data_IF_137796546769
#
_entry.id   IF_137796546769
#
_cell.length_a   1.000
_cell.length_b   1.000
_cell.length_c   1.000
_cell.angle_alpha   90.00
_cell.angle_beta   90.00
_cell.angle_gamma   90.00
#
_symmetry.space_group_name_H-M   'P 1'
#
loop_
_entity.id
_entity.type
_entity.pdbx_description
1 polymer ?
#
# COMPACT_ATOMS: atom_id res chain seq x y z
N UNK A 1 -11.84 17.84 -22.73
CA UNK A 1 -12.32 17.59 -21.10
C UNK A 1 -13.60 18.52 -21.45
N UNK A 2 -14.03 18.00 -20.14
CA UNK A 2 -15.99 18.50 -19.95
C UNK A 2 -15.82 19.26 -19.52
N UNK A 3 -15.07 20.62 -19.86
CA UNK A 3 -15.55 21.51 -19.23
C UNK A 3 -15.43 22.02 -17.83
N UNK A 4 -14.60 20.81 -17.12
CA UNK A 4 -14.48 20.63 -15.54
C UNK A 4 -12.84 21.55 -15.44
N UNK A 5 -13.10 22.60 -14.46
CA UNK A 5 -12.00 23.10 -14.01
C UNK A 5 -11.36 23.32 -12.59
N UNK A 6 -10.14 22.62 -12.51
CA UNK A 6 -9.04 22.89 -11.19
C UNK A 6 -8.86 24.06 -10.88
N UNK A 7 -8.93 24.98 -9.90
CA UNK A 7 -8.30 26.13 -9.68
C UNK A 7 -7.47 25.81 -8.83
N UNK A 8 -6.00 26.74 -8.66
CA UNK A 8 -5.08 26.69 -7.92
C UNK A 8 -4.37 28.32 -7.62
N UNK A 9 -4.56 28.52 -6.10
CA UNK A 9 -4.30 29.55 -5.42
C UNK A 9 -2.59 29.51 -5.28
N UNK A 10 -2.18 30.72 -5.65
CA UNK A 10 -0.67 30.26 -5.53
C UNK A 10 -0.76 31.97 -5.07
N UNK A 11 0.60 31.69 -3.94
CA UNK A 11 1.86 32.44 -3.31
C UNK A 11 2.10 33.52 -4.61
N UNK A 12 2.03 35.23 -4.60
CA UNK A 12 1.99 35.83 -5.10
C UNK A 12 3.88 36.02 -5.32
N UNK A 13 4.59 35.80 -4.48
CA UNK A 13 6.14 35.71 -4.26
C UNK A 13 7.00 34.22 -4.27
N UNK A 14 5.99 33.33 -3.80
CA UNK A 14 7.41 32.39 -3.53
C UNK A 14 6.59 31.54 -4.26
N UNK A 15 5.71 31.60 -5.26
CA UNK A 15 4.92 30.81 -5.80
C UNK A 15 4.17 29.39 -5.41
N UNK A 16 4.44 29.25 -4.28
CA UNK A 16 3.88 28.12 -3.63
C UNK A 16 2.47 27.95 -3.40
N UNK A 17 2.05 27.07 -3.86
CA UNK A 17 0.26 26.53 -4.13
C UNK A 17 -0.01 26.65 -2.34
N UNK A 18 -1.17 27.88 -2.13
CA UNK A 18 -1.93 27.86 -1.18
C UNK A 18 -2.76 27.03 -1.18
N UNK A 19 -4.02 26.90 -2.41
CA UNK A 19 -5.36 26.39 -1.93
C UNK A 19 -5.33 25.41 -3.63
N UNK A 20 -5.98 24.27 -3.53
CA UNK A 20 -6.60 23.61 -5.05
C UNK A 20 -7.87 23.67 -5.01
N UNK A 21 -8.97 23.66 -5.71
CA UNK A 21 -10.48 23.76 -5.69
C UNK A 21 -10.80 23.24 -6.59
N UNK A 22 -11.43 22.11 -6.28
CA UNK A 22 -11.96 20.79 -7.13
C UNK A 22 -12.74 21.39 -7.93
N UNK A 23 -13.19 20.99 -9.54
CA UNK A 23 -14.01 21.18 -10.25
C UNK A 23 -15.86 21.41 -9.58
N UNK A 24 -15.94 20.24 -8.60
CA UNK A 24 -16.86 19.89 -7.68
C UNK A 24 -17.35 21.32 -6.16
N UNK A 25 -16.41 21.83 -6.32
CA UNK A 25 -16.08 23.44 -5.11
C UNK A 25 -15.19 22.53 -3.76
N UNK A 26 -14.62 21.17 -3.99
CA UNK A 26 -14.08 21.01 -2.65
C UNK A 26 -13.07 21.34 -3.00
N UNK A 27 -12.16 21.77 -1.20
CA UNK A 27 -10.93 22.80 -1.35
C UNK A 27 -10.33 22.28 -0.25
N UNK A 28 -8.37 21.78 -0.68
CA UNK A 28 -7.49 21.50 -0.08
C UNK A 28 -6.77 22.71 0.12
N UNK A 29 -6.27 23.21 1.16
CA UNK A 29 -5.50 24.43 1.56
C UNK A 29 -4.44 24.11 1.96
N UNK A 30 -3.16 24.82 2.28
CA UNK A 30 -1.78 24.21 1.79
C UNK A 30 -1.36 25.71 2.80
N UNK A 31 -0.41 25.33 3.82
CA UNK A 31 0.21 26.48 5.06
C UNK A 31 1.54 26.46 4.94
N UNK A 32 2.29 27.49 4.74
CA UNK A 32 3.41 27.73 4.98
C UNK A 32 4.07 28.23 6.00
N UNK A 33 5.12 27.97 6.47
CA UNK A 33 5.89 29.35 7.55
C UNK A 33 6.94 29.97 6.76
N UNK A 34 7.74 31.01 7.80
CA UNK A 34 8.27 32.39 6.80
C UNK A 34 9.43 31.59 6.16
N UNK A 35 10.19 30.50 5.95
CA UNK A 35 11.16 29.70 5.50
C UNK A 35 10.56 28.91 4.20
N UNK A 36 9.08 29.27 3.85
CA UNK A 36 8.38 28.68 2.60
C UNK A 36 8.51 26.98 3.03
N UNK A 37 8.25 26.58 4.53
CA UNK A 37 8.14 25.38 4.27
C UNK A 37 6.39 25.05 4.63
N UNK A 38 6.62 23.45 4.00
CA UNK A 38 4.70 23.13 4.53
C UNK A 38 4.85 22.69 5.90
N UNK A 39 3.77 23.51 6.34
CA UNK A 39 3.22 23.23 7.92
C UNK A 39 2.09 22.32 8.57
N UNK A 40 1.21 22.83 7.38
CA UNK A 40 -0.26 21.90 7.37
C UNK A 40 -0.91 21.91 6.30
N UNK A 41 -1.69 20.81 5.56
CA UNK A 41 -2.62 20.94 5.00
C UNK A 41 -3.67 20.43 5.51
N UNK A 42 -5.01 20.78 5.06
CA UNK A 42 -6.29 21.14 5.01
C UNK A 42 -6.76 20.58 4.23
N UNK A 43 -7.15 19.30 4.37
CA UNK A 43 -8.48 18.24 3.20
C UNK A 43 -9.98 18.67 2.99
N UNK A 44 -10.37 18.43 2.04
CA UNK A 44 -11.86 18.90 2.36
C UNK A 44 -12.82 18.82 3.16
N UNK A 45 -12.31 17.46 3.82
CA UNK A 45 -12.93 16.40 4.91
C UNK A 45 -13.07 17.71 6.00
N UNK A 46 -11.94 18.57 6.15
CA UNK A 46 -11.55 19.52 6.72
C UNK A 46 -10.62 18.76 8.04
N UNK A 47 -10.00 17.30 7.53
CA UNK A 47 -9.18 17.17 8.44
C UNK A 47 -7.68 17.90 7.86
N UNK A 48 -6.96 17.60 9.00
CA UNK A 48 -5.36 18.47 9.10
C UNK A 48 -4.70 18.14 9.30
N UNK A 49 -3.06 17.49 8.08
CA UNK A 49 -2.12 17.09 8.47
C UNK A 49 -1.03 18.14 8.97
N UNK A 50 -0.08 17.56 9.52
CA UNK A 50 0.94 19.09 10.67
C UNK A 50 2.15 18.63 10.34
N UNK A 51 2.87 19.38 9.88
CA UNK A 51 4.75 19.09 9.91
C UNK A 51 5.67 20.32 10.91
N UNK A 52 6.22 20.25 12.30
CA UNK A 52 6.48 21.10 12.78
C UNK A 52 8.29 20.91 12.18
N UNK A 53 9.57 22.07 12.25
CA UNK A 53 10.42 22.07 11.47
C UNK A 53 11.37 22.87 12.72
N UNK A 54 12.78 22.59 13.03
CA UNK A 54 13.56 23.39 14.09
C UNK A 54 14.25 24.87 12.72
N UNK A 55 14.67 25.33 14.25
CA UNK A 55 15.40 26.90 13.81
C UNK A 55 16.59 26.84 12.38
N UNK A 56 16.93 25.21 12.09
CA UNK A 56 17.69 25.47 10.96
C UNK A 56 17.00 24.70 9.96
N UNK A 57 15.68 24.61 10.18
CA UNK A 57 14.64 24.24 9.03
C UNK A 57 14.57 22.52 8.56
N UNK A 58 14.77 21.88 9.47
CA UNK A 58 14.97 20.06 9.59
C UNK A 58 13.55 19.99 10.39
N UNK A 59 12.77 18.83 9.34
CA UNK A 59 11.67 18.19 10.15
C UNK A 59 12.02 17.54 11.54
N UNK A 60 11.29 18.01 12.61
CA UNK A 60 11.06 17.34 13.79
C UNK A 60 9.97 16.67 14.60
N UNK A 61 8.62 17.08 13.46
CA UNK A 61 7.18 15.95 13.81
C UNK A 61 6.62 16.27 12.44
N UNK A 62 5.78 15.39 12.33
CA UNK A 62 5.14 15.17 11.39
C UNK A 62 3.28 14.49 11.63
N UNK A 63 2.81 15.13 12.00
CA UNK A 63 1.50 14.53 12.56
C UNK A 63 0.65 14.64 11.52
N UNK A 64 0.18 13.21 11.50
CA UNK A 64 -1.33 12.20 10.27
C UNK A 64 -2.28 13.07 10.46
N UNK A 65 -3.66 13.02 9.28
CA UNK A 65 -4.81 13.58 9.15
C UNK A 65 -5.73 12.95 10.46
N UNK A 66 -5.41 11.65 11.08
CA UNK A 66 -5.79 10.52 11.89
C UNK A 66 -5.17 11.31 13.60
N UNK A 67 -4.19 12.06 13.81
CA UNK A 67 -3.54 12.37 14.55
C UNK A 67 -2.84 11.93 15.39
N UNK A 68 -1.85 10.88 14.41
CA UNK A 68 -0.48 10.53 15.24
C UNK A 68 0.65 10.94 14.74
N UNK A 69 1.54 10.97 15.62
CA UNK A 69 2.44 12.01 15.59
C UNK A 69 3.98 11.09 15.65
N UNK A 70 5.12 11.88 14.87
CA UNK A 70 6.12 10.91 14.46
C UNK A 70 6.95 12.12 14.59
N UNK A 71 7.91 11.47 15.54
CA UNK A 71 9.13 13.03 16.29
C UNK A 71 10.62 12.28 15.34
N UNK A 72 11.07 13.45 15.16
CA UNK A 72 12.49 13.15 14.63
C UNK A 72 13.62 14.38 15.71
N UNK A 73 14.88 13.00 15.85
CA UNK A 73 15.88 14.53 16.50
C UNK A 73 17.27 14.02 16.04
N UNK A 74 17.60 15.33 15.64
CA UNK A 74 19.28 15.06 15.22
C UNK A 74 20.25 15.02 16.32
N UNK A 75 21.73 14.75 15.99
CA UNK A 75 22.60 14.45 16.64
C UNK A 75 23.09 15.89 17.26
N UNK A 76 23.74 16.73 16.28
CA UNK A 76 24.27 18.12 16.13
C UNK A 76 23.35 19.23 15.20
N UNK A 77 23.99 20.54 15.32
CA UNK A 77 23.19 21.50 14.40
C UNK A 77 23.21 21.42 12.77
N UNK A 78 24.55 20.46 12.40
CA UNK A 78 24.65 20.02 11.00
C UNK A 78 24.29 19.57 10.64
N UNK A 79 23.58 17.72 11.43
CA UNK A 79 23.17 16.38 11.03
C UNK A 79 21.67 16.95 9.77
N UNK A 80 21.49 16.50 8.46
CA UNK A 80 20.81 16.70 8.15
C UNK A 80 19.51 15.70 8.03
N UNK A 81 20.28 14.28 8.56
CA UNK A 81 19.32 12.96 8.68
C UNK A 81 19.41 13.06 10.24
N UNK A 82 18.32 12.19 10.71
CA UNK A 82 17.88 11.96 12.33
C UNK A 82 18.60 11.05 12.92
N UNK A 83 19.16 10.67 13.46
CA UNK A 83 19.46 9.83 14.79
C UNK A 83 18.42 9.05 15.63
N UNK A 84 17.45 9.92 15.63
CA UNK A 84 16.02 9.12 16.24
C UNK A 84 15.40 9.38 16.16
N UNK A 85 14.02 8.32 15.32
CA UNK A 85 12.74 8.99 15.31
C UNK A 85 11.88 7.81 16.28
N UNK A 86 10.89 8.65 17.04
CA UNK A 86 9.71 8.16 17.55
C UNK A 86 8.63 8.34 16.87
N UNK A 87 7.65 6.77 17.14
CA UNK A 87 6.51 6.50 16.30
C UNK A 87 5.57 7.11 17.16
N UNK A 88 3.68 7.18 16.61
CA UNK A 88 3.01 7.24 17.65
C UNK A 88 2.63 6.24 18.28
N UNK A 89 3.40 5.07 18.54
CA UNK A 89 3.68 4.22 19.90
C UNK A 89 4.07 4.84 21.18
N UNK A 90 5.09 5.84 20.85
CA UNK A 90 5.94 5.96 22.02
C UNK A 90 7.42 5.34 21.74
N UNK A 91 7.60 4.79 20.68
CA UNK A 91 8.97 3.82 20.40
C UNK A 91 9.80 4.42 20.00
N UNK A 92 11.01 4.28 20.19
CA UNK A 92 12.18 4.92 19.34
C UNK A 92 12.76 4.17 19.00
N UNK A 93 13.81 4.65 17.51
CA UNK A 93 14.69 3.71 16.45
C UNK A 93 15.76 4.97 16.64
N UNK A 94 17.11 4.17 16.64
CA UNK A 94 18.03 4.63 16.58
C UNK A 94 18.96 4.77 14.90
N UNK A 95 19.44 5.65 14.42
CA UNK A 95 20.47 5.56 13.27
C UNK A 95 21.79 6.34 13.63
N UNK A 96 22.28 5.42 13.23
CA UNK A 96 24.02 6.42 13.24
C UNK A 96 24.66 6.17 11.81
N UNK A 97 24.73 7.60 11.03
CA UNK A 97 24.96 7.76 9.46
C UNK A 97 26.75 8.02 9.47
N UNK A 98 27.10 7.90 7.86
CA UNK A 98 28.36 8.19 7.72
C UNK A 98 28.40 9.60 7.72
N UNK A 99 29.47 10.22 7.09
CA UNK A 99 29.58 12.02 7.02
C UNK A 99 29.22 11.88 5.02
N UNK A 100 28.98 10.43 4.90
CA UNK A 100 28.31 10.59 3.35
C UNK A 100 26.77 10.26 3.14
N UNK A 101 26.12 9.88 4.39
CA UNK A 101 24.69 10.07 4.60
C UNK A 101 24.41 8.23 4.63
N UNK A 102 25.31 7.79 4.56
CA UNK A 102 25.32 6.23 4.58
C UNK A 102 24.98 6.38 5.70
N UNK A 103 23.61 4.93 5.99
CA UNK A 103 23.48 4.60 7.24
C UNK A 103 24.27 3.02 7.66
N UNK A 104 25.25 3.57 8.69
CA UNK A 104 25.88 2.68 9.57
C UNK A 104 25.65 1.83 10.50
N UNK A 105 24.55 1.97 11.46
CA UNK A 105 23.75 1.25 12.34
C UNK A 105 22.37 1.66 12.48
N UNK A 106 21.72 0.61 12.61
CA UNK A 106 20.20 0.99 13.23
C UNK A 106 20.01 0.14 14.58
N UNK A 107 19.08 0.60 15.67
CA UNK A 107 18.78 0.14 16.60
C UNK A 107 17.39 0.53 16.93
N UNK A 108 17.06 -1.23 16.59
CA UNK A 108 14.91 -0.61 16.84
C UNK A 108 14.52 -0.27 18.00
N UNK A 109 13.05 -0.56 18.15
CA UNK A 109 12.51 -0.35 19.30
C UNK A 109 12.94 -1.06 20.61
N UNK A 110 13.61 -2.55 20.03
CA UNK A 110 13.82 -3.26 21.05
C UNK A 110 15.05 -2.94 21.71
N UNK A 111 16.27 -2.13 20.81
CA UNK A 111 17.28 -2.00 21.30
C UNK A 111 18.21 -3.52 20.10
N UNK A 112 17.31 -3.81 19.66
CA UNK A 112 18.21 -4.70 18.31
C UNK A 112 18.88 -4.33 17.66
N UNK A 113 20.39 -4.16 17.18
CA UNK A 113 21.29 -3.47 16.56
C UNK A 113 21.43 -4.52 15.09
N UNK A 114 21.37 -3.37 14.07
CA UNK A 114 21.89 -3.88 12.86
C UNK A 114 22.87 -3.13 12.26
N UNK A 115 24.19 -2.98 11.60
CA UNK A 115 25.08 -2.19 11.29
C UNK A 115 25.11 -2.85 9.56
N UNK A 116 25.65 -2.10 9.01
CA UNK A 116 25.84 -2.00 7.65
C UNK A 116 27.13 -1.46 7.04
N UNK A 117 27.95 -2.31 6.58
CA UNK A 117 29.09 -2.02 5.30
C UNK A 117 29.14 -1.73 4.39
N UNK A 118 29.95 -0.86 3.54
CA UNK A 118 29.98 -0.48 2.23
C UNK A 118 31.27 -0.69 1.77
N UNK A 119 31.18 -1.04 0.28
CA UNK A 119 32.47 -0.39 -0.22
C UNK A 119 32.72 1.25 -0.63
N UNK A 120 33.72 1.11 -1.48
CA UNK A 120 34.30 2.26 -1.75
C UNK A 120 33.99 3.01 -2.87
N UNK A 121 32.59 2.20 -3.64
CA UNK A 121 31.72 2.84 -4.15
C UNK A 121 30.06 3.58 -4.10
N UNK A 122 30.40 3.49 -2.75
CA UNK A 122 29.08 3.42 -1.63
C UNK A 122 27.91 2.30 -2.05
N UNK A 123 27.94 1.07 -2.38
CA UNK A 123 27.51 -0.04 -2.44
C UNK A 123 27.57 -0.89 -1.08
N UNK A 124 26.39 -0.99 -0.80
CA UNK A 124 26.10 -2.13 0.47
C UNK A 124 26.72 -3.50 -0.05
N UNK A 125 27.58 -4.02 0.88
CA UNK A 125 28.56 -4.61 1.22
C UNK A 125 27.87 -6.17 2.09
N UNK A 126 27.76 -5.86 2.98
CA UNK A 126 27.32 -6.76 4.39
C UNK A 126 26.32 -5.87 5.24
N UNK A 127 25.38 -6.85 5.53
CA UNK A 127 24.06 -6.07 6.66
C UNK A 127 24.76 -7.23 8.66
N UNK A 128 24.87 -7.20 9.19
CA UNK A 128 24.89 -7.78 10.39
C UNK A 128 24.33 -7.33 11.37
N UNK A 129 23.30 -8.40 11.79
CA UNK A 129 22.55 -8.77 12.82
C UNK A 129 23.28 -8.86 13.67
N UNK A 130 22.77 -8.77 15.17
CA UNK A 130 22.90 -10.21 16.11
C UNK A 130 22.50 -11.12 16.15
N UNK A 131 23.81 -11.78 17.11
CA UNK A 131 23.76 -13.25 17.21
C UNK A 131 23.94 -13.94 15.97
N UNK A 132 25.03 -13.27 15.26
CA UNK A 132 25.44 -13.62 14.51
C UNK A 132 25.08 -14.03 13.34
N UNK A 133 23.89 -13.12 12.54
CA UNK A 133 23.66 -13.45 11.18
C UNK A 133 23.87 -12.51 10.54
N UNK A 134 24.69 -12.84 9.54
CA UNK A 134 25.19 -11.83 8.36
C UNK A 134 24.67 -12.09 7.06
N UNK A 135 24.34 -11.28 6.68
CA UNK A 135 24.09 -10.77 4.54
C UNK A 135 24.94 -10.50 3.87
N UNK A 136 25.53 -10.48 2.91
CA UNK A 136 26.76 -10.55 2.28
C UNK A 136 25.84 -10.23 1.23
N UNK A 137 26.64 -9.15 0.61
CA UNK A 137 26.06 -8.81 -1.43
C UNK A 137 27.61 -8.37 -1.96
N UNK A 138 28.00 -9.33 -3.47
CA UNK A 138 28.77 -8.89 -4.09
C UNK A 138 28.39 -8.54 -5.46
N UNK A 139 29.36 -7.44 -6.57
CA UNK A 139 28.95 -6.47 -6.91
C UNK A 139 30.13 -6.79 -8.08
N UNK A 140 29.77 -6.65 -9.54
CA UNK A 140 30.73 -6.90 -10.30
C UNK A 140 31.58 -5.27 -10.83
N UNK A 141 32.86 -5.18 -11.54
CA UNK A 141 33.58 -4.19 -11.46
C UNK A 141 32.33 -2.80 -12.36
N UNK A 142 31.42 -3.07 -12.93
CA UNK A 142 30.31 -1.70 -12.82
C UNK A 142 29.28 -1.70 -12.27
N UNK A 143 29.47 -2.23 -11.14
CA UNK A 143 28.10 -1.79 -9.94
C UNK A 143 27.04 -2.99 -10.05
N UNK A 144 27.02 -3.84 -10.43
CA UNK A 144 25.65 -4.53 -10.94
C UNK A 144 26.19 -5.65 -9.35
N UNK A 145 24.89 -5.93 -9.18
CA UNK A 145 24.81 -7.35 -8.16
C UNK A 145 24.83 -8.42 -8.69
N UNK A 146 26.15 -9.13 -8.54
CA UNK A 146 26.25 -11.11 -9.03
C UNK A 146 25.85 -11.60 -8.23
N UNK A 147 25.95 -11.66 -6.70
CA UNK A 147 25.66 -12.46 -5.62
C UNK A 147 24.95 -12.17 -4.48
N UNK A 148 23.85 -12.78 -3.75
CA UNK A 148 23.49 -12.33 -2.39
C UNK A 148 23.87 -13.64 -1.39
N UNK A 149 24.47 -13.57 -0.38
CA UNK A 149 24.73 -14.86 0.11
C UNK A 149 23.79 -14.11 1.95
N UNK A 150 22.90 -15.43 2.09
CA UNK A 150 22.24 -15.34 3.39
C UNK A 150 22.95 -15.77 4.45
N UNK A 151 22.12 -15.57 5.75
CA UNK A 151 22.99 -15.88 7.36
C UNK A 151 23.52 -17.69 7.14
N UNK A 152 22.99 -18.82 6.45
CA UNK A 152 23.34 -20.08 6.13
C UNK A 152 24.55 -20.52 5.76
N UNK A 153 24.86 -19.27 4.53
CA UNK A 153 25.94 -19.54 3.87
C UNK A 153 25.35 -19.74 2.31
N UNK A 154 23.61 -19.46 2.35
CA UNK A 154 23.28 -19.95 1.10
C UNK A 154 23.19 -18.75 -0.33
N UNK A 155 23.57 -19.54 -1.12
CA UNK A 155 23.72 -18.11 -2.48
C UNK A 155 22.78 -17.69 -3.58
N UNK A 156 22.47 -16.92 -3.85
CA UNK A 156 21.31 -16.54 -4.99
C UNK A 156 22.63 -15.88 -5.78
N UNK A 157 22.86 -16.16 -7.10
CA UNK A 157 23.31 -15.45 -7.88
C UNK A 157 22.81 -14.88 -9.29
N UNK A 158 23.01 -13.95 -9.74
CA UNK A 158 22.48 -12.78 -10.89
C UNK A 158 23.80 -12.85 -11.79
N UNK A 159 22.88 -12.86 -13.27
CA UNK A 159 23.97 -12.73 -14.44
C UNK A 159 22.99 -11.47 -15.12
N UNK A 160 24.22 -11.16 -16.13
CA UNK A 160 23.21 -9.59 -16.84
C UNK A 160 24.11 -9.84 -18.10
N UNK A 161 22.95 -9.64 -19.46
CA UNK A 161 23.68 -8.81 -21.00
C UNK A 161 25.01 -7.82 -20.60
N UNK A 162 25.23 -7.73 -21.78
CA UNK A 162 26.60 -6.72 -22.16
C UNK A 162 25.18 -5.24 -22.19
N UNK A 163 24.12 -5.00 -22.10
CA UNK A 163 23.27 -3.98 -22.10
C UNK A 163 23.35 -3.54 -20.20
N UNK A 164 23.45 -4.50 -19.18
CA UNK A 164 23.57 -4.29 -18.56
C UNK A 164 21.71 -5.13 -17.91
N UNK A 165 21.35 -5.52 -18.61
CA UNK A 165 20.01 -6.42 -18.27
C UNK A 165 19.97 -7.77 -17.56
N UNK A 166 19.46 -8.12 -16.37
CA UNK A 166 19.13 -8.92 -15.77
C UNK A 166 18.59 -10.09 -16.28
N UNK A 167 19.63 -11.30 -16.83
CA UNK A 167 19.46 -12.39 -18.02
C UNK A 167 18.96 -13.31 -16.89
N UNK A 168 19.74 -13.52 -15.99
CA UNK A 168 19.27 -15.14 -15.27
C UNK A 168 19.66 -14.85 -13.53
N UNK A 169 18.83 -14.89 -12.49
CA UNK A 169 18.39 -15.76 -10.93
C UNK A 169 18.97 -17.07 -10.94
N UNK A 170 19.80 -18.10 -10.08
CA UNK A 170 19.79 -18.79 -9.56
C UNK A 170 20.17 -19.09 -8.62
N UNK A 171 18.83 -19.49 -7.35
CA UNK A 171 18.67 -20.03 -6.28
C UNK A 171 19.37 -20.66 -5.48
N UNK A 172 19.61 -21.12 -4.47
CA UNK A 172 20.30 -21.78 -3.61
C UNK A 172 20.34 -23.39 -4.15
N UNK A 173 19.03 -23.70 -4.27
CA UNK A 173 18.77 -24.94 -4.72
C UNK A 173 19.02 -25.09 -6.34
N UNK A 174 19.62 -24.28 -6.68
CA UNK A 174 20.16 -24.62 -8.41
C UNK A 174 18.97 -24.43 -9.22
N UNK A 175 17.80 -23.81 -9.29
CA UNK A 175 16.42 -23.57 -9.58
C UNK A 175 17.26 -21.84 -10.84
N UNK A 176 17.21 -21.99 -11.85
CA UNK A 176 17.27 -21.24 -12.62
C UNK A 176 16.56 -20.56 -13.50
N UNK A 177 16.02 -19.00 -13.23
CA UNK A 177 14.76 -18.09 -14.10
C UNK A 177 15.64 -17.57 -15.33
N UNK A 178 15.25 -17.50 -16.04
CA UNK A 178 16.01 -16.47 -17.65
C UNK A 178 14.84 -15.74 -17.87
N UNK A 179 15.38 -14.41 -18.49
CA UNK A 179 14.80 -13.50 -19.26
C UNK A 179 15.72 -13.37 -20.45
N UNK A 180 15.11 -13.34 -21.31
CA UNK A 180 15.28 -12.93 -22.71
C UNK A 180 14.76 -11.20 -22.98
N UNK A 181 16.04 -10.49 -23.55
CA UNK A 181 14.81 -8.52 -24.03
C UNK A 181 15.95 -8.45 -25.17
N UNK A 182 14.65 -7.66 -25.65
CA UNK A 182 14.72 -7.03 -27.15
C UNK A 182 15.96 -5.72 -27.20
N UNK A 183 16.36 -5.49 -27.96
CA UNK A 183 17.08 -4.30 -28.42
C UNK A 183 16.60 -3.28 -27.72
N UNK A 184 15.80 -3.18 -27.29
CA UNK A 184 15.98 -1.64 -26.35
C UNK A 184 15.22 -2.11 -24.86
N UNK A 185 15.71 -3.32 -24.49
CA UNK A 185 15.84 -3.54 -23.29
C UNK A 185 14.56 -4.08 -22.52
N UNK A 186 13.44 -4.25 -22.88
CA UNK A 186 12.28 -5.36 -23.12
C UNK A 186 12.57 -6.49 -22.54
N UNK A 187 11.47 -6.81 -22.31
CA UNK A 187 11.92 -8.38 -21.61
C UNK A 187 10.81 -8.91 -23.20
N UNK A 188 11.22 -10.01 -23.53
CA UNK A 188 10.54 -10.42 -24.59
C UNK A 188 9.98 -12.06 -24.30
N UNK A 189 10.76 -12.97 -23.31
CA UNK A 189 10.73 -14.50 -23.02
C UNK A 189 11.13 -14.62 -21.50
N UNK A 190 10.75 -14.69 -20.53
CA UNK A 190 10.75 -15.58 -18.80
C UNK A 190 10.69 -17.06 -19.21
N UNK A 191 11.52 -17.90 -18.80
CA UNK A 191 11.61 -19.26 -18.42
C UNK A 191 12.04 -19.72 -16.87
N UNK A 192 11.47 -20.65 -16.35
CA UNK A 192 11.45 -20.86 -14.99
C UNK A 192 11.24 -22.61 -15.02
N UNK A 193 11.95 -23.28 -14.31
CA UNK A 193 11.73 -25.04 -14.80
C UNK A 193 11.29 -25.66 -15.89
N UNK A 194 12.13 -25.07 -17.25
CA UNK A 194 11.23 -25.27 -18.42
C UNK A 194 10.91 -24.62 -18.86
N UNK A 195 9.55 -24.20 -18.41
CA UNK A 195 8.32 -23.58 -19.00
C UNK A 195 8.87 -21.83 -19.17
N UNK A 196 7.87 -21.48 -20.55
CA UNK A 196 8.86 -19.92 -21.39
C UNK A 196 7.45 -19.27 -20.98
N UNK A 197 7.22 -18.13 -20.88
CA UNK A 197 6.68 -17.12 -20.86
C UNK A 197 6.73 -16.21 -22.04
N UNK A 198 5.56 -16.00 -23.23
CA UNK A 198 6.68 -14.62 -23.76
C UNK A 198 6.06 -13.36 -24.00
N UNK A 199 6.25 -12.27 -24.47
CA UNK A 199 5.55 -10.98 -24.54
C UNK A 199 5.83 -10.27 -25.83
N UNK A 200 5.15 -9.75 -26.46
CA UNK A 200 5.54 -8.58 -27.26
C UNK A 200 4.87 -7.38 -27.60
N UNK A 201 5.61 -6.27 -28.39
CA UNK A 201 5.15 -4.92 -27.71
C UNK A 201 5.20 -3.86 -28.79
N UNK A 202 3.86 -3.26 -28.67
CA UNK A 202 4.03 -2.44 -30.17
C UNK A 202 4.97 -1.23 -30.23
N UNK A 203 5.09 -0.97 -31.23
CA UNK A 203 6.44 0.37 -31.74
C UNK A 203 6.16 1.19 -30.33
N UNK A 204 4.89 1.57 -29.91
CA UNK A 204 4.82 2.25 -28.88
C UNK A 204 5.83 1.88 -27.35
N UNK A 205 6.21 0.62 -27.27
CA UNK A 205 6.54 -0.21 -26.64
C UNK A 205 5.50 -0.68 -25.15
N UNK A 206 4.06 -0.52 -25.61
CA UNK A 206 3.59 -1.15 -25.11
C UNK A 206 2.79 -2.61 -25.67
N UNK A 207 2.95 -3.60 -24.17
CA UNK A 207 2.37 -4.87 -24.42
C UNK A 207 1.35 -5.14 -25.35
N UNK A 208 1.43 -5.56 -26.05
CA UNK A 208 0.23 -6.67 -27.40
C UNK A 208 -0.28 -7.57 -27.22
N UNK A 209 0.56 -8.61 -26.88
CA UNK A 209 0.43 -10.17 -26.76
C UNK A 209 1.09 -10.71 -25.23
N UNK A 210 0.06 -11.59 -24.92
CA UNK A 210 1.30 -12.49 -23.80
C UNK A 210 0.99 -13.82 -24.26
N UNK A 211 2.00 -14.43 -24.14
CA UNK A 211 1.81 -15.96 -24.24
C UNK A 211 1.97 -16.96 -23.25
N UNK A 212 1.39 -17.47 -22.93
CA UNK A 212 1.93 -18.75 -21.66
C UNK A 212 2.85 -19.87 -21.91
N UNK A 213 2.68 -20.81 -21.15
CA UNK A 213 3.55 -21.56 -21.08
C UNK A 213 2.65 -23.12 -22.19
N UNK A 214 1.72 -22.70 -21.90
CA UNK A 214 0.80 -24.03 -23.14
C UNK A 214 0.48 -23.40 -24.26
N UNK A 215 1.22 -22.09 -24.51
CA UNK A 215 0.87 -21.57 -26.07
C UNK A 215 -0.19 -20.85 -26.32
N UNK A 216 -1.00 -20.66 -25.21
CA UNK A 216 -2.24 -19.83 -25.18
C UNK A 216 -1.89 -18.39 -25.27
N UNK A 217 -2.77 -17.44 -25.58
CA UNK A 217 -2.31 -15.93 -26.02
C UNK A 217 -3.41 -15.26 -25.54
N UNK A 218 -3.37 -14.23 -24.64
CA UNK A 218 -3.79 -12.74 -24.29
C UNK A 218 -2.98 -11.81 -24.95
N UNK A 219 -4.16 -11.03 -26.01
CA UNK A 219 -4.26 -10.13 -26.61
C UNK A 219 -4.59 -8.46 -26.46
N UNK A 220 -3.81 -7.35 -26.60
CA UNK A 220 -4.37 -6.16 -25.80
C UNK A 220 -4.21 -5.29 -27.22
N UNK A 221 -5.08 -4.08 -27.00
CA UNK A 221 -5.01 -2.98 -27.81
C UNK A 221 -5.54 -1.68 -27.04
N UNK A 222 -4.96 -0.45 -27.60
CA UNK A 222 -4.88 0.56 -26.68
C UNK A 222 -5.45 1.40 -28.25
N UNK A 223 -5.67 2.56 -26.97
CA UNK A 223 -6.25 3.82 -28.17
C UNK A 223 -5.19 4.81 -27.70
N UNK A 224 -5.30 6.20 -28.62
CA UNK A 224 -4.29 7.03 -28.96
C UNK A 224 -3.56 7.81 -27.55
N UNK A 225 -4.60 7.92 -26.85
CA UNK A 225 -3.80 7.97 -25.35
C UNK A 225 -3.38 7.03 -24.54
N UNK A 226 -2.91 5.77 -25.11
CA UNK A 226 -2.41 4.47 -24.40
C UNK A 226 -3.41 3.99 -23.48
N UNK A 227 -4.73 4.07 -23.30
CA UNK A 227 -5.33 3.10 -22.57
C UNK A 227 -5.84 2.08 -23.38
N UNK A 228 -5.95 0.99 -22.55
CA UNK A 228 -6.51 -0.56 -22.64
C UNK A 228 -7.81 -0.36 -23.26
N UNK A 229 -8.40 -0.55 -24.73
CA UNK A 229 -9.27 -0.62 -25.00
C UNK A 229 -9.93 -1.71 -25.19
N UNK A 230 -9.17 -3.17 -25.67
CA UNK A 230 -9.38 -4.40 -25.78
C UNK A 230 -8.37 -5.07 -25.30
N UNK A 231 -8.72 -6.72 -24.86
CA UNK A 231 -7.84 -7.52 -24.16
C UNK A 231 -8.68 -8.70 -24.64
N UNK A 232 -7.73 -9.89 -24.92
CA UNK A 232 -8.23 -11.29 -25.60
C UNK A 232 -7.87 -12.10 -24.09
N UNK A 233 -8.70 -12.88 -23.55
CA UNK A 233 -7.92 -13.60 -22.79
C UNK A 233 -7.61 -14.90 -23.00
N UNK A 234 -6.88 -15.48 -22.20
CA UNK A 234 -6.10 -16.90 -22.27
C UNK A 234 -7.06 -18.26 -23.01
N UNK A 235 -8.55 -17.86 -22.29
CA UNK A 235 -9.83 -18.89 -23.02
C UNK A 235 -10.84 -18.35 -23.87
N UNK A 236 -9.71 -17.42 -24.68
CA UNK A 236 -10.57 -17.20 -25.81
C UNK A 236 -11.73 -15.88 -25.75
N UNK A 237 -11.68 -15.57 -24.39
CA UNK A 237 -12.95 -14.58 -23.92
C UNK A 237 -12.09 -13.06 -24.47
N UNK A 238 -13.20 -11.92 -24.97
CA UNK A 238 -12.60 -10.36 -25.34
C UNK A 238 -13.33 -9.81 -24.59
N UNK A 239 -12.51 -8.82 -23.94
CA UNK A 239 -13.53 -7.74 -23.01
C UNK A 239 -12.69 -6.44 -23.69
N UNK A 240 -13.84 -5.35 -23.83
CA UNK A 240 -13.63 -4.02 -24.53
C UNK A 240 -13.70 -3.14 -23.59
N UNK A 241 -13.24 -2.31 -23.68
CA UNK A 241 -13.26 -0.71 -22.42
C UNK A 241 -13.84 0.42 -23.52
N UNK A 242 -14.35 1.68 -22.86
CA UNK A 242 -14.68 2.59 -23.26
C UNK A 242 -14.28 3.52 -21.60
N UNK A 243 -14.19 5.09 -22.65
CA UNK A 243 -13.33 6.24 -21.35
C UNK A 243 -14.30 7.00 -21.38
N UNK A 244 -14.40 7.91 -20.75
CA UNK A 244 -14.84 9.68 -20.68
C UNK A 244 -13.91 10.35 -21.28
N UNK A 245 -13.81 11.56 -21.59
CA UNK A 245 -13.15 12.39 -21.94
C UNK A 245 -11.77 12.91 -20.82
N UNK A 246 -11.76 12.53 -19.80
CA UNK A 246 -11.65 12.89 -18.44
C UNK A 246 -10.23 11.35 -18.33
N UNK A 247 -11.08 10.37 -18.84
CA UNK A 247 -9.69 9.64 -18.43
C UNK A 247 -10.70 7.86 -17.74
N UNK A 248 -12.18 8.34 -17.45
CA UNK A 248 -12.32 7.78 -16.47
C UNK A 248 -13.09 6.52 -17.31
N UNK A 249 -13.06 5.00 -17.28
CA UNK A 249 -13.79 3.70 -17.12
C UNK A 249 -15.35 3.89 -17.44
N UNK A 250 -15.75 4.07 -18.51
CA UNK A 250 -17.28 4.26 -18.69
C UNK A 250 -18.15 2.90 -18.84
N UNK A 251 -17.07 2.29 -19.74
CA UNK A 251 -18.09 1.16 -20.08
C UNK A 251 -17.24 -0.26 -19.77
N UNK A 252 -17.64 -1.74 -19.88
CA UNK A 252 -17.09 -2.69 -20.05
C UNK A 252 -17.81 -3.40 -21.10
N UNK A 253 -17.43 -4.60 -22.10
CA UNK A 253 -18.04 -5.19 -22.43
C UNK A 253 -17.26 -6.67 -22.47
N UNK A 254 -18.00 -8.04 -21.64
CA UNK A 254 -17.45 -9.39 -21.64
C UNK A 254 -18.40 -10.36 -22.05
N UNK A 255 -18.08 -10.87 -23.01
CA UNK A 255 -19.05 -11.90 -23.80
C UNK A 255 -20.60 -11.47 -23.46
N UNK A 256 -21.36 -10.13 -24.35
CA UNK A 256 -22.45 -10.03 -24.30
C UNK A 256 -22.27 -9.59 -22.89
N UNK A 257 -22.19 -9.38 -21.73
CA UNK A 257 -22.23 -8.68 -20.53
C UNK A 257 -21.55 -6.91 -20.80
N UNK A 258 -22.43 -5.66 -21.09
CA UNK A 258 -22.25 -4.59 -21.14
C UNK A 258 -22.47 -3.82 -19.85
N UNK A 259 -21.52 -3.20 -18.65
CA UNK A 259 -21.43 -3.20 -17.87
C UNK A 259 -21.31 -1.49 -17.86
N UNK A 260 -22.19 -0.46 -17.43
CA UNK A 260 -21.65 0.70 -17.34
C UNK A 260 -21.70 1.29 -16.12
N UNK A 261 -20.43 2.47 -15.97
CA UNK A 261 -20.09 3.10 -14.74
C UNK A 261 -20.40 4.43 -14.57
N UNK A 262 -21.07 5.00 -13.59
CA UNK A 262 -21.30 6.13 -13.72
C UNK A 262 -20.66 6.79 -12.56
N UNK A 263 -20.31 8.20 -12.44
CA UNK A 263 -19.74 8.59 -11.61
C UNK A 263 -20.28 10.15 -11.13
N UNK A 264 -19.80 10.93 -10.05
CA UNK A 264 -20.62 12.42 -9.51
C UNK A 264 -19.41 12.89 -9.93
N UNK A 265 -19.82 14.50 -9.60
CA UNK A 265 -18.91 15.66 -10.02
C UNK A 265 -17.37 15.83 -9.46
N UNK A 266 -17.18 14.72 -8.14
CA UNK A 266 -16.24 14.49 -7.90
C UNK A 266 -15.24 13.12 -8.59
N UNK A 267 -15.46 13.17 -9.35
CA UNK A 267 -15.47 11.90 -9.81
C UNK A 267 -14.89 10.40 -8.83
N UNK A 268 -16.41 10.39 -8.40
CA UNK A 268 -16.55 8.85 -7.42
C UNK A 268 -17.59 8.03 -8.44
N UNK A 269 -17.32 7.31 -8.16
CA UNK A 269 -18.31 6.31 -8.54
C UNK A 269 -19.75 6.06 -7.90
N UNK A 270 -21.11 6.57 -8.33
CA UNK A 270 -22.33 6.45 -8.03
C UNK A 270 -23.05 4.96 -8.16
N UNK A 271 -22.70 4.59 -9.28
CA UNK A 271 -23.47 3.10 -9.27
C UNK A 271 -22.97 3.29 -10.36
N UNK A 272 -23.42 1.46 -10.70
CA UNK A 272 -23.37 0.77 -12.53
C UNK A 272 -24.59 -0.47 -12.27
N UNK A 273 -24.31 -0.41 -14.35
CA UNK A 273 -25.57 -1.23 -14.43
C UNK A 273 -24.94 -2.61 -15.57
N UNK A 274 -25.71 -3.46 -15.14
CA UNK A 274 -25.27 -4.49 -15.67
C UNK A 274 -26.30 -4.65 -16.85
N UNK A 275 -26.17 -5.26 -18.45
CA UNK A 275 -27.04 -5.06 -19.26
C UNK A 275 -28.12 -4.35 -19.70
N UNK A 276 -28.38 -2.93 -19.01
CA UNK A 276 -29.24 -1.86 -18.38
C UNK A 276 -29.83 -1.75 -16.87
N UNK A 277 -29.70 -3.37 -16.25
CA UNK A 277 -29.71 -3.56 -15.45
C UNK A 277 -29.16 -3.16 -13.96
N UNK A 278 -29.94 -2.22 -12.84
CA UNK A 278 -29.24 -1.94 -11.80
C UNK A 278 -28.01 -2.86 -11.35
N UNK A 279 -27.15 -2.92 -11.02
CA UNK A 279 -26.34 -3.91 -10.07
C UNK A 279 -25.94 -3.13 -8.58
N UNK A 280 -24.71 -2.49 -8.74
CA UNK A 280 -24.39 -1.26 -7.47
C UNK A 280 -24.56 -0.21 -7.06
N UNK A 281 -24.58 0.81 -6.03
CA UNK A 281 -25.08 2.03 -5.68
C UNK A 281 -23.43 2.27 -4.75
N UNK A 282 -23.46 3.28 -4.96
CA UNK A 282 -22.22 3.76 -3.67
C UNK A 282 -22.65 5.42 -3.49
N UNK A 283 -23.02 5.56 -2.15
CA UNK A 283 -23.64 6.78 -1.75
C UNK A 283 -22.02 7.37 -0.86
N UNK A 284 -21.71 8.56 -0.58
CA UNK A 284 -20.99 9.14 0.24
C UNK A 284 -21.88 10.11 1.10
N UNK A 285 -20.86 10.87 1.84
CA UNK A 285 -21.00 12.11 2.82
C UNK A 285 -20.43 13.54 2.74
N UNK A 286 -20.80 14.30 3.41
CA UNK A 286 -20.27 15.38 3.13
C UNK A 286 -18.81 15.76 3.64
N UNK A 287 -18.00 14.79 3.87
CA UNK A 287 -16.72 14.77 3.83
C UNK A 287 -16.29 13.98 2.44
N UNK A 288 -17.11 13.12 1.98
CA UNK A 288 -16.23 12.60 0.51
C UNK A 288 -16.25 11.28 0.99
N UNK A 289 -16.59 10.56 2.21
CA UNK A 289 -16.18 9.42 2.82
C UNK A 289 -17.90 8.70 2.53
N UNK A 290 -17.28 7.39 1.64
CA UNK A 290 -18.37 6.27 1.42
C UNK A 290 -19.04 5.92 2.82
N UNK A 291 -20.26 5.94 2.85
CA UNK A 291 -21.48 5.72 3.48
C UNK A 291 -22.17 4.22 3.66
N UNK A 292 -22.12 3.92 1.95
CA UNK A 292 -23.18 2.97 1.24
C UNK A 292 -22.21 2.30 0.19
N UNK A 293 -22.78 0.89 -0.04
CA UNK A 293 -22.43 -0.33 -0.88
C UNK A 293 -23.95 -0.77 -1.21
N UNK A 294 -24.36 -0.88 -2.32
CA UNK A 294 -25.78 -1.35 -2.11
C UNK A 294 -26.16 -2.42 -3.97
N UNK A 295 -26.68 -3.57 -3.46
CA UNK A 295 -27.46 -3.85 -4.59
C UNK A 295 -28.15 -4.70 -4.26
N UNK A 296 -29.30 -5.31 -5.56
CA UNK A 296 -30.50 -6.27 -5.66
C UNK A 296 -29.89 -7.23 -5.66
N UNK A 297 -30.25 -8.09 -4.72
CA UNK A 297 -29.84 -9.82 -5.12
C UNK A 297 -31.39 -10.70 -4.44
N UNK A 298 -31.46 -11.72 -5.33
CA UNK A 298 -32.95 -12.62 -4.98
C UNK A 298 -34.14 -11.44 -4.34
N UNK A 299 -34.79 -10.57 -5.50
CA UNK A 299 -35.41 -9.45 -5.09
C UNK A 299 -35.30 -8.84 -4.03
N UNK A 300 -33.97 -9.05 -3.05
CA UNK A 300 -34.27 -8.17 -1.95
C UNK A 300 -32.72 -7.03 -2.06
N UNK A 301 -32.97 -6.04 -0.97
CA UNK A 301 -32.02 -4.80 -1.07
C UNK A 301 -30.74 -5.57 -0.01
N UNK A 302 -29.50 -5.72 -0.61
CA UNK A 302 -28.30 -6.28 -0.22
C UNK A 302 -27.31 -4.69 -0.06
N UNK A 303 -27.26 -4.31 1.35
CA UNK A 303 -26.13 -3.55 1.64
C UNK A 303 -25.16 -3.14 2.82
N UNK A 304 -24.05 -2.48 2.10
CA UNK A 304 -22.75 -2.39 3.61
C UNK A 304 -23.09 -0.68 4.00
N UNK A 305 -23.44 -0.71 4.98
CA UNK A 305 -23.18 0.95 5.85
C UNK A 305 -21.76 1.38 6.63
N UNK A 306 -21.39 2.47 6.06
CA UNK A 306 -19.90 2.52 6.95
C UNK A 306 -19.95 4.01 7.66
N UNK A 307 -19.31 3.37 9.00
CA UNK A 307 -19.51 4.75 10.15
C UNK A 307 -17.97 5.34 10.20
N UNK A 308 -17.79 6.58 10.66
CA UNK A 308 -16.59 6.98 10.38
C UNK A 308 -16.37 7.59 11.79
N UNK A 309 -15.10 8.33 12.83
CA UNK A 309 -15.12 9.04 13.81
C UNK A 309 -14.79 10.61 13.43
N UNK A 310 -14.11 11.16 13.83
CA UNK A 310 -14.11 12.69 13.72
C UNK A 310 -12.64 12.65 12.87
N UNK A 311 -11.99 11.82 12.87
CA UNK A 311 -10.71 11.43 12.37
C UNK A 311 -10.86 10.64 10.71
N UNK A 312 -11.99 10.61 10.61
CA UNK A 312 -12.15 10.03 9.49
C UNK A 312 -11.97 7.99 9.46
N UNK A 313 -11.49 7.31 10.74
CA UNK A 313 -11.48 6.35 10.77
C UNK A 313 -12.85 5.60 10.67
N UNK A 314 -12.61 3.93 9.91
CA UNK A 314 -13.55 3.30 10.04
C UNK A 314 -14.20 2.88 11.59
N UNK A 315 -15.17 3.32 12.00
CA UNK A 315 -16.10 2.65 13.50
C UNK A 315 -16.87 1.63 13.31
N UNK A 316 -17.73 1.38 11.86
CA UNK A 316 -18.80 0.76 12.07
C UNK A 316 -18.99 -0.01 10.57
N UNK A 317 -19.00 -0.95 10.41
CA UNK A 317 -19.91 -1.56 9.38
C UNK A 317 -21.13 -2.22 9.58
N UNK A 318 -22.07 -1.75 8.76
CA UNK A 318 -23.56 -2.69 9.24
C UNK A 318 -23.85 -3.46 7.83
N UNK A 319 -24.24 -4.75 7.85
CA UNK A 319 -24.89 -5.68 6.46
C UNK A 319 -25.97 -5.36 6.68
N UNK A 320 -26.96 -5.14 5.70
CA UNK A 320 -28.34 -5.45 6.02
C UNK A 320 -28.83 -5.92 4.52
N UNK A 321 -30.20 -6.58 4.82
CA UNK A 321 -30.90 -7.21 4.14
C UNK A 321 -32.25 -6.63 3.98
N UNK A 322 -32.67 -5.86 3.39
CA UNK A 322 -34.08 -5.34 3.23
C UNK A 322 -35.00 -5.53 1.88
N UNK A 323 -36.28 -5.29 2.28
CA UNK A 323 -37.01 -5.29 1.52
C UNK A 323 -36.97 -4.13 0.46
N UNK A 324 -36.59 -3.96 -0.57
CA UNK A 324 -36.68 -2.75 -1.75
C UNK A 324 -38.12 -1.97 -1.96
N UNK A 325 -39.10 -2.63 -1.94
CA UNK A 325 -40.19 -1.71 -2.05
C UNK A 325 -41.43 -1.36 -0.73
N UNK A 326 -40.91 -1.88 0.41
CA UNK A 326 -41.56 -1.49 1.97
C UNK A 326 -40.46 -0.50 2.93
N UNK A 327 -38.99 -1.24 2.53
CA UNK A 327 -38.02 -0.46 3.25
C UNK A 327 -37.84 -1.52 4.40
N UNK A 328 -38.42 -2.44 4.82
CA UNK A 328 -38.80 -3.32 5.86
C UNK A 328 -36.99 -3.87 6.16
N UNK A 329 -36.50 -3.55 7.39
CA UNK A 329 -35.40 -4.57 7.61
C UNK A 329 -35.34 -6.35 7.91
N UNK A 330 -34.80 -7.08 7.06
CA UNK A 330 -35.61 -8.36 7.13
C UNK A 330 -34.05 -9.04 8.09
N UNK A 331 -32.93 -8.79 7.91
CA UNK A 331 -31.76 -9.14 8.61
C UNK A 331 -30.74 -7.53 8.87
N UNK A 332 -30.16 -8.14 9.97
CA UNK A 332 -28.49 -7.13 9.96
C UNK A 332 -27.93 -7.63 11.05
N UNK A 333 -26.52 -7.63 10.56
CA UNK A 333 -25.24 -7.05 11.09
C UNK A 333 -24.27 -6.31 11.40
N UNK A 334 -23.70 -5.91 12.59
CA UNK A 334 -23.49 -5.12 12.39
C UNK A 334 -21.77 -5.10 13.59
N UNK A 335 -20.68 -4.52 12.67
CA UNK A 335 -19.28 -4.68 13.48
C UNK A 335 -18.89 -3.53 13.76
N UNK A 336 -18.23 -3.27 14.94
CA UNK A 336 -17.68 -2.55 15.29
C UNK A 336 -15.90 -2.30 15.35
N UNK A 337 -15.45 -1.31 15.03
CA UNK A 337 -14.16 -1.05 15.45
C UNK A 337 -13.36 -0.25 16.17
N UNK A 338 -12.87 -0.34 17.11
CA UNK A 338 -12.08 0.66 17.82
C UNK A 338 -10.70 0.62 17.86
N UNK A 339 -9.85 1.94 18.07
CA UNK A 339 -8.61 2.44 17.66
C UNK A 339 -7.88 2.62 18.91
N UNK A 340 -6.56 2.26 19.45
CA UNK A 340 -5.88 2.30 20.51
C UNK A 340 -5.36 4.31 20.47
N UNK A 341 -4.93 5.05 21.96
CA UNK A 341 -4.26 6.12 21.84
C UNK A 341 -3.68 6.62 21.15
N UNK A 342 -2.64 5.41 20.52
CA UNK A 342 -1.49 5.83 19.08
C UNK A 342 -1.99 5.30 17.81
N UNK A 343 -3.99 5.52 17.61
CA UNK A 343 -3.98 5.35 16.05
C UNK A 343 -4.08 3.90 15.74
N UNK A 344 -3.87 3.01 16.49
CA UNK A 344 -3.52 1.60 15.79
C UNK A 344 -4.83 0.50 16.18
N UNK A 345 -5.36 0.10 14.81
CA UNK A 345 -6.82 -0.43 14.86
C UNK A 345 -6.32 -1.83 16.07
N UNK A 346 -6.98 -1.94 16.96
CA UNK A 346 -7.11 -3.06 18.27
C UNK A 346 -7.97 -3.53 18.85
N UNK A 347 -9.67 -3.12 18.04
CA UNK A 347 -10.15 -3.80 18.53
C UNK A 347 -11.77 -4.04 17.51
N UNK A 348 -11.88 -5.23 17.55
CA UNK A 348 -13.17 -5.47 16.27
C UNK A 348 -14.67 -6.60 17.10
N UNK A 349 -15.46 -5.52 17.19
CA UNK A 349 -16.96 -6.33 17.88
C UNK A 349 -17.72 -6.60 16.61
N UNK A 350 -18.03 -7.94 16.51
CA UNK A 350 -19.00 -8.14 15.79
C UNK A 350 -20.32 -8.39 16.36
N UNK A 351 -21.42 -7.85 16.00
CA UNK A 351 -22.87 -8.03 16.39
C UNK A 351 -22.60 -9.41 17.13
N UNK A 352 -23.79 -9.50 18.53
CA UNK A 352 -23.52 -10.48 19.41
C UNK A 352 -23.00 -11.11 19.63
N UNK A 353 -21.25 -10.60 19.69
CA UNK A 353 -20.17 -11.73 19.75
C UNK A 353 -19.25 -10.96 20.67
N UNK A 354 -18.27 -11.35 21.25
CA UNK A 354 -17.25 -11.01 22.53
C UNK A 354 -16.49 -10.02 21.65
N UNK A 355 -16.33 -8.96 21.99
CA UNK A 355 -14.97 -8.14 20.83
C UNK A 355 -13.92 -9.01 20.90
N UNK A 356 -13.13 -9.31 19.72
CA UNK A 356 -11.81 -9.83 19.21
C UNK A 356 -10.69 -8.32 19.58
N UNK A 357 -10.01 -8.64 20.37
CA UNK A 357 -8.99 -7.33 21.27
C UNK A 357 -7.62 -7.67 20.26
N UNK A 358 -6.77 -7.18 19.53
CA UNK A 358 -5.20 -7.53 19.43
C UNK A 358 -4.43 -6.57 20.46
N UNK A 359 -3.54 -7.00 20.80
CA UNK A 359 -2.08 -6.93 22.13
C UNK A 359 -1.10 -6.80 20.85
N UNK A 360 -0.51 -5.00 21.45
CA UNK A 360 0.72 -5.05 21.03
C UNK A 360 1.89 -4.46 21.57
N UNK A 361 2.84 -4.82 20.70
CA UNK A 361 4.07 -3.98 21.80
C UNK A 361 5.03 -3.42 21.28
N UNK A 362 5.97 -2.29 21.35
CA UNK A 362 6.79 -2.19 20.50
C UNK A 362 6.31 -1.03 19.31
N UNK A 363 6.51 -0.81 18.05
CA UNK A 363 6.02 -0.29 17.09
C UNK A 363 4.70 -0.93 16.39
N UNK A 364 3.92 -1.98 17.41
CA UNK A 364 2.94 -2.09 17.00
C UNK A 364 3.25 -3.83 16.34
N UNK A 365 4.29 -4.41 17.06
CA UNK A 365 4.19 -6.07 16.90
C UNK A 365 3.38 -6.80 18.15
N UNK A 366 2.40 -7.87 17.26
CA UNK A 366 1.79 -8.24 18.09
C UNK A 366 2.22 -9.36 18.72
N UNK A 367 1.40 -9.04 19.98
CA UNK A 367 1.99 -9.18 21.63
C UNK A 367 0.58 -10.81 22.04
N UNK A 368 -0.52 -10.47 21.55
CA UNK A 368 -1.76 -11.52 21.59
C UNK A 368 -2.84 -11.14 20.58
N UNK A 369 -3.90 -11.97 21.57
CA UNK A 369 -5.22 -11.79 20.96
C UNK A 369 -6.13 -11.93 22.17
N UNK A 370 -7.41 -11.46 22.54
CA UNK A 370 -8.34 -11.66 23.58
C UNK A 370 -9.67 -11.91 22.44
N UNK A 371 -10.17 -12.64 23.53
CA UNK A 371 -12.24 -12.90 22.94
C UNK A 371 -12.79 -12.05 24.06
N UNK A 372 -13.26 -11.21 24.27
CA UNK A 372 -13.73 -10.40 25.45
C UNK A 372 -12.79 -10.40 26.68
N UNK A 373 -12.88 -10.91 27.65
CA UNK A 373 -11.61 -10.99 28.73
C UNK A 373 -10.70 -12.19 28.72
N UNK A 374 -10.76 -12.98 27.67
CA UNK A 374 -10.52 -14.35 27.93
C UNK A 374 -9.14 -14.43 26.50
N UNK A 375 -8.00 -14.33 27.54
CA UNK A 375 -7.03 -14.65 26.68
C UNK A 375 -6.73 -15.89 25.62
N UNK A 376 -6.86 -15.40 23.99
CA UNK A 376 -6.84 -16.28 22.94
C UNK A 376 -5.50 -16.99 22.47
N UNK A 377 -4.64 -15.93 22.27
CA UNK A 377 -3.47 -16.17 21.92
C UNK A 377 -2.41 -15.45 22.57
N UNK A 378 -1.26 -15.42 23.10
CA UNK A 378 0.23 -14.74 23.54
C UNK A 378 1.23 -15.60 22.64
N UNK A 379 2.22 -14.50 22.07
CA UNK A 379 3.02 -14.24 21.11
C UNK A 379 4.47 -14.36 22.42
N UNK A 380 5.17 -14.99 22.73
CA UNK A 380 6.91 -14.71 22.92
C UNK A 380 7.38 -14.79 22.04
N UNK A 381 8.30 -13.31 21.79
CA UNK A 381 9.51 -12.93 20.81
C UNK A 381 10.58 -12.76 20.99
N UNK A 382 11.67 -13.32 20.14
CA UNK A 382 13.08 -12.56 20.36
C UNK A 382 13.36 -11.62 20.39
N UNK A 383 14.47 -10.95 20.38
CA UNK A 383 14.70 -9.57 20.21
C UNK A 383 14.63 -9.27 18.12
N UNK A 384 14.57 -10.19 17.59
CA UNK A 384 14.27 -9.85 16.25
C UNK A 384 12.82 -9.56 16.17
N UNK A 385 11.98 -10.09 16.88
CA UNK A 385 10.60 -9.83 16.96
C UNK A 385 10.01 -11.54 16.57
N UNK A 386 11.07 -12.23 16.12
CA UNK A 386 10.13 -13.38 15.90
C UNK A 386 9.73 -14.55 16.67
N UNK A 387 8.45 -15.35 16.53
CA UNK A 387 7.87 -15.69 17.03
C UNK A 387 8.54 -16.55 17.53
N UNK A 388 8.65 -17.17 19.22
CA UNK A 388 9.27 -18.22 19.45
C UNK A 388 8.60 -19.25 20.15
N UNK A 389 7.26 -18.87 20.98
CA UNK A 389 6.49 -19.55 21.68
C UNK A 389 5.16 -18.52 21.18
N UNK A 390 4.02 -19.88 21.21
CA UNK A 390 2.71 -19.36 20.72
C UNK A 390 1.78 -19.83 21.82
N UNK A 391 1.42 -19.57 22.77
CA UNK A 391 0.58 -20.08 23.79
C UNK A 391 -0.67 -19.75 23.44
N UNK A 392 -1.81 -21.20 23.43
CA UNK A 392 -2.90 -20.49 23.11
C UNK A 392 -3.80 -20.72 24.83
N UNK A 393 -4.89 -19.74 25.17
CA UNK A 393 -5.52 -19.20 26.17
C UNK A 393 -6.12 -20.05 27.10
N UNK A 394 -6.34 -19.95 28.11
CA UNK A 394 -7.17 -21.06 29.10
C UNK A 394 -8.01 -21.83 28.74
N UNK A 395 -8.65 -22.21 27.55
CA UNK A 395 -9.38 -22.87 26.68
C UNK A 395 -8.75 -24.09 26.08
N UNK A 396 -7.36 -24.34 26.35
CA UNK A 396 -7.01 -25.24 25.08
C UNK A 396 -5.71 -25.78 26.32
N UNK A 397 -5.44 -24.78 27.53
CA UNK A 397 -4.35 -25.63 28.21
C UNK A 397 -2.68 -26.01 27.54
N UNK A 398 -2.56 -25.42 26.32
CA UNK A 398 -1.43 -25.82 25.72
C UNK A 398 -0.32 -24.80 24.78
N UNK A 399 0.90 -24.79 25.30
CA UNK A 399 1.89 -24.50 24.40
C UNK A 399 1.94 -25.12 23.26
N UNK A 400 2.51 -24.38 22.72
CA UNK A 400 3.74 -24.99 21.40
C UNK A 400 4.17 -23.94 21.05
N UNK A 401 5.80 -24.25 20.71
CA UNK A 401 6.89 -24.07 20.56
C UNK A 401 7.20 -24.44 19.19
N UNK A 402 8.10 -23.55 18.11
CA UNK A 402 8.72 -23.50 17.09
C UNK A 402 9.94 -23.21 16.87
#
# INVERSE_FOLDING_TARGET
>A
AAGRRTEYGLNVVSGDITDITTPDGRETKFYYNDGNQLTAVVSPDGLESRREYDEPGRLVSETSRSGETVRYRYDDAHSELPATTTDATGSTRQMTWSRYGQLLAFTDCSGYQTRYEYDRFGQMTAVHREEGISLYRHYDNRGRLTSVKDAQGRETQYEYNAAGDLTAVITPDGNRSETQYDAWGKAVSTTQGGLTRSMEYDAAGRVISLTNENGSHSDFSYDALDRLVQQGGFDGRTQRYHYDLTGKLTQSEDEGLVTLWYYDESDRITHRTVNGEPAEQWQYDDHGWLTDISHLSEGHRVAVHYGYDDKGRLTGERQTVENPETGELLWQHETTHAYNEQGLANRVTPDSLPPVEWLTYGSGYLAGMKLGDTPLLEYTRDRMHRETVRSFGSMAGSNAAY
#
